data_IF_419231045711
#
_entry.id   IF_419231045711
#
_cell.length_a   1.000
_cell.length_b   1.000
_cell.length_c   1.000
_cell.angle_alpha   90.00
_cell.angle_beta   90.00
_cell.angle_gamma   90.00
#
_symmetry.space_group_name_H-M   'P 1'
#
loop_
_entity.id
_entity.type
_entity.pdbx_description
1 polymer ?
#
# COMPACT_ATOMS: atom_id res chain seq x y z
N UNK A 1 -23.34 -10.25 2.34
CA UNK A 1 -22.49 -9.17 2.96
C UNK A 1 -22.09 -8.54 1.33
N UNK A 2 -21.96 -6.91 1.59
CA UNK A 2 -20.90 -6.47 0.46
C UNK A 2 -19.40 -6.75 0.78
N UNK A 3 -18.78 -7.34 0.45
CA UNK A 3 -17.26 -6.74 0.60
C UNK A 3 -16.68 -5.94 0.04
N UNK A 4 -16.06 -5.02 0.33
CA UNK A 4 -15.01 -3.90 0.04
C UNK A 4 -14.23 -4.67 -1.10
N UNK A 5 -13.93 -4.31 -1.68
CA UNK A 5 -13.45 -5.10 -3.03
C UNK A 5 -11.49 -3.94 -3.11
N UNK A 6 -11.16 -4.35 -2.17
CA UNK A 6 -10.05 -3.72 -1.96
C UNK A 6 -8.95 -4.05 -2.87
N UNK A 7 -8.67 -5.46 -2.78
CA UNK A 7 -8.25 -6.21 -3.99
C UNK A 7 -8.41 -5.41 -5.58
N UNK A 8 -9.39 -4.96 -5.54
CA UNK A 8 -9.48 -4.35 -7.52
C UNK A 8 -9.04 -2.81 -7.03
N UNK A 9 -9.45 -2.24 -6.09
CA UNK A 9 -8.82 -0.56 -5.93
C UNK A 9 -7.57 -0.46 -6.51
N UNK A 10 -6.74 -1.27 -5.00
CA UNK A 10 -5.64 -1.42 -4.74
C UNK A 10 -4.52 -1.85 -6.29
N UNK A 11 -5.43 -2.55 -7.58
CA UNK A 11 -4.93 -2.82 -8.66
C UNK A 11 -5.14 -1.98 -9.84
N UNK A 12 -5.87 -1.09 -9.65
CA UNK A 12 -6.84 -0.31 -10.46
C UNK A 12 -6.83 1.55 -9.33
N UNK A 13 -8.09 2.05 -9.36
CA UNK A 13 -8.22 3.51 -8.52
C UNK A 13 -7.16 3.75 -7.90
N UNK A 14 -6.27 2.74 -7.05
CA UNK A 14 -5.62 3.05 -5.93
C UNK A 14 -4.39 3.09 -6.27
N UNK A 15 -4.05 2.53 -7.54
CA UNK A 15 -2.48 2.30 -8.14
C UNK A 15 -1.63 2.92 -7.83
N UNK A 16 -1.81 4.42 -8.12
CA UNK A 16 -1.06 5.64 -8.05
C UNK A 16 -0.67 6.13 -6.84
N UNK A 17 -1.95 6.00 -5.96
CA UNK A 17 -1.64 6.48 -4.90
C UNK A 17 -0.84 5.67 -4.01
N UNK A 18 -0.94 4.10 -4.27
CA UNK A 18 -0.05 3.33 -3.60
C UNK A 18 1.43 3.51 -4.04
N UNK A 19 1.58 3.64 -5.32
CA UNK A 19 3.16 3.85 -6.02
C UNK A 19 3.48 5.55 -5.51
N UNK A 20 2.60 6.48 -5.35
CA UNK A 20 3.56 8.11 -4.98
C UNK A 20 3.22 8.20 -3.18
N UNK A 21 2.36 7.03 -2.68
CA UNK A 21 2.48 7.66 -0.92
C UNK A 21 3.05 6.60 -0.10
N UNK A 22 2.97 5.08 -0.68
CA UNK A 22 3.33 3.99 -0.01
C UNK A 22 5.00 3.65 -0.32
N UNK A 23 4.90 3.48 -1.52
CA UNK A 23 6.24 3.02 -2.19
C UNK A 23 7.68 4.05 -2.16
N UNK A 24 6.80 5.22 -2.15
CA UNK A 24 8.44 6.19 -1.52
C UNK A 24 8.29 6.46 -0.39
N UNK A 25 7.96 5.96 0.69
CA UNK A 25 8.26 5.80 1.99
C UNK A 25 9.67 5.25 2.40
N UNK A 26 10.35 6.23 3.29
CA UNK A 26 12.01 5.51 3.69
C UNK A 26 11.46 5.03 5.40
N UNK A 27 10.48 5.79 6.00
CA UNK A 27 10.13 5.45 7.25
C UNK A 27 8.36 5.26 6.98
N UNK A 28 8.30 4.47 8.15
CA UNK A 28 6.96 4.97 9.09
C UNK A 28 7.30 4.34 10.24
N UNK A 29 6.51 5.36 11.18
CA UNK A 29 6.36 5.69 12.81
C UNK A 29 7.84 5.24 13.35
N UNK A 30 8.75 6.01 12.84
CA UNK A 30 10.58 5.75 12.98
C UNK A 30 10.95 4.42 12.75
N UNK A 31 10.84 3.49 12.07
CA UNK A 31 11.24 2.52 11.27
C UNK A 31 11.05 2.54 9.96
N UNK A 32 12.54 2.17 9.30
CA UNK A 32 13.23 2.15 8.24
C UNK A 32 12.02 0.96 7.53
N UNK A 33 11.52 1.39 6.41
CA UNK A 33 10.64 0.20 5.37
C UNK A 33 11.50 0.09 4.44
N UNK A 34 11.56 -1.54 4.30
CA UNK A 34 12.21 -2.25 3.46
C UNK A 34 11.52 -2.01 2.15
N UNK A 35 11.81 -1.30 1.34
CA UNK A 35 10.98 -0.57 0.27
C UNK A 35 11.27 -1.95 -0.70
N UNK A 36 12.47 -2.86 -0.99
CA UNK A 36 12.66 -3.76 -1.48
C UNK A 36 11.26 -5.00 -1.42
N UNK A 37 11.21 -5.65 -0.25
CA UNK A 37 10.17 -6.42 0.34
C UNK A 37 8.83 -5.72 -0.15
N UNK A 38 8.26 -4.27 0.52
CA UNK A 38 7.23 -3.78 0.45
C UNK A 38 6.77 -3.64 -1.25
N UNK A 39 8.11 -3.80 -2.24
CA UNK A 39 7.86 -3.64 -3.72
C UNK A 39 7.51 -4.73 -4.01
N UNK A 40 8.51 -5.85 -3.67
CA UNK A 40 7.77 -7.50 -3.97
C UNK A 40 6.55 -7.77 -3.98
N UNK A 41 5.97 -7.34 -2.57
CA UNK A 41 4.62 -7.55 -1.89
C UNK A 41 3.66 -7.19 -3.16
N UNK A 42 3.87 -5.32 -3.10
CA UNK A 42 2.55 -4.68 -3.88
C UNK A 42 3.01 -5.32 -5.43
N UNK A 43 3.87 -5.74 -6.40
CA UNK A 43 4.02 -6.44 -7.40
C UNK A 43 3.65 -7.72 -7.67
N UNK A 44 3.49 -8.76 -6.17
CA UNK A 44 2.91 -10.05 -6.28
C UNK A 44 1.45 -9.56 -6.38
N UNK A 45 0.37 -8.81 -6.04
CA UNK A 45 -0.53 -8.14 -6.01
C UNK A 45 -1.19 -7.98 -6.94
N UNK A 46 -0.44 -6.79 -7.88
CA UNK A 46 -0.59 -6.05 -8.98
C UNK A 46 -0.87 -7.25 -10.04
N UNK A 47 0.14 -7.93 -10.24
CA UNK A 47 -0.10 -8.96 -10.97
C UNK A 47 -1.21 -10.16 -10.21
N UNK A 48 -1.56 -9.99 -9.76
CA UNK A 48 -2.82 -11.08 -9.20
C UNK A 48 -2.39 -12.50 -8.67
N UNK A 49 -1.47 -12.74 -8.94
CA UNK A 49 0.02 -13.71 -8.42
C UNK A 49 -0.75 -14.45 -6.68
N UNK A 50 -1.04 -13.24 -6.05
CA UNK A 50 -1.70 -13.49 -5.00
C UNK A 50 -2.94 -12.26 -4.22
N UNK A 51 -3.35 -12.19 -3.02
CA UNK A 51 -3.98 -11.38 -2.65
C UNK A 51 -3.28 -10.92 -1.32
N UNK A 52 -2.61 -9.58 -1.44
CA UNK A 52 -2.25 -8.69 -0.33
C UNK A 52 -2.90 -7.89 0.19
N UNK A 53 -4.45 -7.90 0.16
CA UNK A 53 -5.19 -6.61 0.01
C UNK A 53 -5.20 -6.51 1.28
N UNK A 54 -5.52 -7.48 2.30
CA UNK A 54 -5.32 -7.15 3.98
C UNK A 54 -4.19 -6.92 4.82
N UNK A 55 -3.03 -6.91 3.77
CA UNK A 55 -1.57 -6.20 4.42
C UNK A 55 -1.17 -4.54 3.46
N UNK A 56 -1.32 -4.67 2.19
CA UNK A 56 -1.34 -3.09 1.68
C UNK A 56 -2.00 -2.08 2.08
N UNK A 57 -3.67 -2.55 2.41
CA UNK A 57 -4.72 -1.39 2.78
C UNK A 57 -4.02 -0.72 3.91
N UNK A 58 -3.50 -1.36 5.20
CA UNK A 58 -3.28 -0.70 6.77
C UNK A 58 -1.69 0.20 6.06
N UNK A 59 -1.15 -0.65 5.37
CA UNK A 59 0.12 0.08 5.06
C UNK A 59 -0.20 1.56 4.11
N UNK A 60 -0.97 1.84 3.02
CA UNK A 60 -1.68 2.35 2.58
C UNK A 60 -2.35 3.64 3.47
N UNK A 61 -3.17 2.99 4.29
CA UNK A 61 -3.87 4.39 5.13
C UNK A 61 -3.20 4.98 6.16
N UNK A 62 -2.11 4.08 6.46
CA UNK A 62 -0.91 4.52 7.44
C UNK A 62 -0.26 5.65 6.61
N UNK A 63 0.20 5.14 5.58
CA UNK A 63 1.34 6.24 4.72
C UNK A 63 0.28 7.63 4.37
N UNK A 64 -0.91 7.36 3.60
CA UNK A 64 -2.10 8.91 3.70
C UNK A 64 -2.09 9.18 5.21
N UNK A 65 -2.32 8.67 6.01
CA UNK A 65 -2.50 9.26 7.19
C UNK A 65 -1.24 10.56 8.13
N UNK A 66 -0.21 10.05 7.83
CA UNK A 66 1.08 10.39 8.29
C UNK A 66 1.19 11.62 7.16
N UNK A 67 1.18 11.57 5.93
CA UNK A 67 1.25 12.69 4.71
C UNK A 67 0.42 13.50 5.02
N UNK A 68 -0.92 12.97 5.23
CA UNK A 68 -1.46 14.00 6.15
C UNK A 68 -1.29 15.09 7.24
N UNK A 69 -0.67 14.37 8.01
CA UNK A 69 -0.83 15.15 9.64
C UNK A 69 0.36 14.70 9.78
N UNK A 70 1.28 13.96 9.88
CA UNK A 70 2.99 14.31 10.11
C UNK A 70 4.41 14.81 9.03
N UNK A 71 3.25 15.29 8.05
CA UNK A 71 4.83 16.04 7.19
C UNK A 71 4.25 17.74 7.55
#
# INVERSE_FOLDING_TARGET
GFEVPMGAWLRSSLREMVEESLLKRDEMLGLEVNKKALRQLYDLHLNGRSDYSWALWPLLSLSLWMKKHYQ
#
